data_IF_376283388318
#
_entry.id   IF_376283388318
#
_cell.length_a   1.000
_cell.length_b   1.000
_cell.length_c   1.000
_cell.angle_alpha   90.00
_cell.angle_beta   90.00
_cell.angle_gamma   90.00
#
_symmetry.space_group_name_H-M   'P 1'
#
loop_
_entity.id
_entity.type
_entity.pdbx_description
1 polymer ?
#
# COMPACT_ATOMS: atom_id res chain seq x y z
N UNK A 1 5.45 14.87 1.43
CA UNK A 1 5.03 14.98 0.13
C UNK A 1 3.44 14.70 -0.46
N UNK A 2 3.11 13.17 -0.04
CA UNK A 2 1.89 12.98 -0.78
C UNK A 2 0.52 14.01 -0.47
N UNK A 3 0.68 14.75 0.46
CA UNK A 3 -0.51 15.65 1.11
C UNK A 3 -0.10 16.88 -0.08
N UNK A 4 0.88 17.20 -0.82
CA UNK A 4 1.17 18.44 -1.57
C UNK A 4 0.58 18.32 -3.23
N UNK A 5 0.70 16.84 -3.58
CA UNK A 5 0.70 16.36 -5.01
C UNK A 5 -0.71 15.21 -5.09
N UNK A 6 -0.96 14.93 -4.06
CA UNK A 6 -2.50 13.90 -4.08
C UNK A 6 -3.18 14.54 -2.87
N UNK A 7 -3.91 15.79 -3.06
CA UNK A 7 -4.53 16.17 -1.66
C UNK A 7 -5.87 15.39 -1.51
N UNK A 8 -6.67 14.93 -1.96
CA UNK A 8 -7.34 13.91 -2.18
C UNK A 8 -7.19 12.78 -1.64
N UNK A 9 -5.90 12.37 -1.17
CA UNK A 9 -5.38 10.68 -1.02
C UNK A 9 -6.61 10.21 -0.06
N UNK A 10 -6.70 10.96 1.09
CA UNK A 10 -7.49 10.30 1.65
C UNK A 10 -9.09 8.99 1.56
N UNK A 11 -9.55 9.60 0.10
CA UNK A 11 -10.70 9.46 -0.20
C UNK A 11 -10.59 8.61 -1.33
N UNK A 12 -9.34 8.28 -1.42
CA UNK A 12 -9.08 7.32 -2.61
C UNK A 12 -8.72 5.46 -2.01
N UNK A 13 -9.00 4.70 -2.94
CA UNK A 13 -8.87 3.62 -2.51
C UNK A 13 -6.99 3.64 -2.68
N UNK A 14 -6.57 2.49 -2.20
CA UNK A 14 -5.05 1.93 -2.47
C UNK A 14 -5.10 0.88 -2.38
N UNK A 15 -4.27 0.00 -3.65
CA UNK A 15 -3.79 -1.01 -4.18
C UNK A 15 -1.71 -0.96 -3.73
N UNK A 16 -1.73 -2.40 -3.04
CA UNK A 16 -0.32 -3.08 -2.91
C UNK A 16 -0.46 -4.32 -3.44
N UNK A 17 0.28 -4.40 -4.31
CA UNK A 17 0.38 -6.48 -4.74
C UNK A 17 2.41 -6.30 -4.60
N UNK A 18 2.74 -7.01 -4.21
CA UNK A 18 4.02 -7.74 -4.11
C UNK A 18 4.13 -9.00 -3.34
N UNK A 19 5.71 -8.94 -2.81
CA UNK A 19 6.83 -10.13 -1.72
C UNK A 19 5.91 -9.70 -0.78
N UNK A 20 6.07 -10.20 0.28
CA UNK A 20 5.42 -10.13 1.81
C UNK A 20 5.85 -8.86 2.24
N UNK A 21 7.66 -8.72 2.25
CA UNK A 21 7.67 -7.13 2.81
C UNK A 21 7.92 -6.18 2.48
N UNK A 22 7.69 -6.26 1.10
CA UNK A 22 6.94 -4.68 0.33
C UNK A 22 5.43 -4.59 0.29
N UNK A 23 4.62 -5.51 0.59
CA UNK A 23 2.99 -5.45 1.01
C UNK A 23 3.24 -4.87 2.31
N UNK A 24 4.02 -5.54 3.26
CA UNK A 24 3.70 -5.09 4.75
C UNK A 24 4.44 -3.84 4.53
N UNK A 25 5.45 -3.22 4.32
CA UNK A 25 6.07 -1.87 4.32
C UNK A 25 5.05 -0.99 3.51
N UNK A 26 4.36 -1.08 2.50
CA UNK A 26 3.56 -0.37 1.82
C UNK A 26 2.21 -0.55 2.68
N UNK A 27 1.65 -1.19 3.31
CA UNK A 27 0.62 -0.87 4.53
C UNK A 27 0.57 -0.36 5.38
N UNK A 28 2.34 -0.27 6.05
CA UNK A 28 2.52 0.77 7.43
C UNK A 28 2.57 2.00 6.89
N UNK A 29 3.04 2.20 5.47
CA UNK A 29 3.17 3.54 5.24
C UNK A 29 2.05 4.47 5.42
N UNK A 30 0.76 3.56 4.56
CA UNK A 30 -0.81 4.07 4.16
C UNK A 30 -1.45 4.55 5.59
N UNK A 31 -0.50 3.82 6.32
CA UNK A 31 -1.63 3.73 8.10
C UNK A 31 -0.46 4.88 8.96
N UNK A 32 0.70 5.22 8.80
CA UNK A 32 1.14 6.49 8.99
C UNK A 32 0.79 7.78 8.44
N UNK A 33 0.00 7.50 6.92
CA UNK A 33 -0.44 8.52 6.73
C UNK A 33 -2.52 9.12 6.86
N UNK A 34 -2.79 7.89 8.09
CA UNK A 34 -4.18 7.80 8.46
C UNK A 34 -4.84 7.55 7.32
N UNK A 35 -4.14 6.70 6.64
CA UNK A 35 -5.44 6.25 5.67
C UNK A 35 -6.00 5.21 6.39
N UNK A 36 -7.99 4.95 6.17
CA UNK A 36 -8.02 4.15 7.13
C UNK A 36 -8.05 2.61 6.24
N UNK A 37 -8.11 1.38 6.97
CA UNK A 37 -7.49 0.19 6.41
C UNK A 37 -8.81 -0.61 5.31
N UNK A 38 -9.71 -0.39 5.79
CA UNK A 38 -11.00 -0.51 4.51
C UNK A 38 -10.63 0.14 3.38
N UNK A 39 -9.68 0.93 2.96
CA UNK A 39 -9.59 1.56 1.97
C UNK A 39 -8.04 1.30 1.12
N UNK A 40 -7.55 -0.11 1.43
CA UNK A 40 -5.81 -0.66 1.47
C UNK A 40 -6.49 -1.99 1.39
N UNK A 41 -6.07 -2.18 -0.10
CA UNK A 41 -6.57 -3.70 -1.14
C UNK A 41 -4.93 -4.26 -1.09
N UNK A 42 -4.82 -5.64 -0.46
CA UNK A 42 -3.42 -5.99 -0.93
C UNK A 42 -3.37 -7.53 -1.36
N UNK A 43 -2.56 -7.62 -2.09
CA UNK A 43 -2.47 -9.10 -2.95
C UNK A 43 -0.69 -9.23 -2.77
N UNK A 44 -0.75 -10.68 -2.03
CA UNK A 44 0.50 -11.20 -2.08
C UNK A 44 1.27 -12.01 -2.97
N UNK A 45 2.06 -11.90 -3.81
CA UNK A 45 2.44 -12.84 -4.63
C UNK A 45 3.97 -13.19 -4.45
N UNK A 46 4.11 -14.56 -4.10
CA UNK A 46 5.68 -15.76 -3.72
C UNK A 46 6.42 -15.42 -4.84
N UNK A 47 7.52 -14.53 -4.29
CA UNK A 47 9.02 -14.31 -5.40
C UNK A 47 8.82 -16.36 -5.42
N UNK A 48 8.38 -16.67 -7.03
CA UNK A 48 9.46 -17.84 -7.90
C UNK A 48 10.28 -16.68 -8.26
N UNK A 49 11.82 -17.41 -7.62
CA UNK A 49 12.97 -17.47 -8.21
C UNK A 49 12.67 -18.72 -8.98
N UNK A 50 12.44 -18.94 -10.66
CA UNK A 50 12.76 -19.70 -11.16
C UNK A 50 14.23 -20.13 -11.26
N UNK A 51 14.31 -21.02 -10.70
CA UNK A 51 15.99 -21.71 -10.33
C UNK A 51 16.57 -22.50 -11.59
#
# INVERSE_FOLDING_TARGET
MVKKFIPDYHERTFFTCGPLKMVDSMFSLLKELEVPEKQIKQEIFPMIIDS
#
